data_IF_538141138394
#
_entry.id   IF_538141138394
#
_cell.length_a   1.000
_cell.length_b   1.000
_cell.length_c   1.000
_cell.angle_alpha   90.00
_cell.angle_beta   90.00
_cell.angle_gamma   90.00
#
_symmetry.space_group_name_H-M   'P 1'
#
loop_
_entity.id
_entity.type
_entity.pdbx_description
1 polymer ?
#
# COMPACT_ATOMS: atom_id res chain seq x y z
N UNK A 1 -12.78 12.92 4.66
CA UNK A 1 -13.03 13.51 5.53
C UNK A 1 -10.76 13.36 5.95
N UNK A 2 -10.97 12.48 6.74
CA UNK A 2 -8.96 11.51 7.02
C UNK A 2 -7.90 12.09 5.82
N UNK A 3 -8.48 11.29 4.78
CA UNK A 3 -7.25 11.41 3.74
C UNK A 3 -6.63 12.99 3.08
N UNK A 4 -7.99 13.93 3.07
CA UNK A 4 -7.73 15.08 2.69
C UNK A 4 -7.11 15.87 3.67
N UNK A 5 -7.09 15.76 5.19
CA UNK A 5 -6.22 16.24 6.00
C UNK A 5 -4.56 15.69 5.85
N UNK A 6 -4.54 14.66 6.02
CA UNK A 6 -3.35 13.99 5.83
C UNK A 6 -2.22 14.20 4.70
N UNK A 7 -3.36 14.69 3.35
CA UNK A 7 -2.51 14.68 2.19
C UNK A 7 -2.23 16.60 2.45
N UNK A 8 -2.68 17.35 3.07
CA UNK A 8 -2.84 18.53 3.44
C UNK A 8 -1.29 18.62 3.94
N UNK A 9 -1.24 17.80 5.09
CA UNK A 9 -0.13 17.62 6.12
C UNK A 9 1.10 17.70 5.21
N UNK A 10 0.77 16.53 4.44
CA UNK A 10 1.98 15.81 3.38
C UNK A 10 2.51 17.04 2.76
N UNK A 11 1.71 18.26 2.18
CA UNK A 11 1.94 18.96 1.16
C UNK A 11 2.37 20.61 1.70
N UNK A 12 1.80 20.34 3.05
CA UNK A 12 2.52 21.46 4.46
C UNK A 12 4.12 20.89 4.58
N UNK A 13 4.46 19.48 4.92
CA UNK A 13 5.26 19.35 5.52
C UNK A 13 6.62 19.42 4.25
N UNK A 14 6.26 18.90 3.10
CA UNK A 14 7.16 19.19 1.64
C UNK A 14 7.12 20.77 1.24
N UNK A 15 6.05 21.47 1.56
CA UNK A 15 6.52 23.24 1.25
C UNK A 15 7.22 23.60 2.49
N UNK A 16 7.43 23.28 3.59
CA UNK A 16 8.16 23.44 4.44
C UNK A 16 9.35 22.73 4.56
N UNK A 17 9.97 21.81 3.74
CA UNK A 17 11.16 21.31 3.81
C UNK A 17 12.12 22.10 2.70
N UNK A 18 10.84 22.87 1.83
CA UNK A 18 11.50 23.52 0.59
C UNK A 18 12.13 24.78 1.27
N UNK A 19 11.04 25.65 2.13
CA UNK A 19 11.34 27.03 2.43
C UNK A 19 11.88 27.07 3.64
N UNK A 20 11.60 26.22 4.48
CA UNK A 20 12.76 26.07 5.73
C UNK A 20 14.30 26.21 5.58
N UNK A 21 14.98 25.05 4.74
CA UNK A 21 16.72 25.75 4.53
C UNK A 21 17.06 26.76 3.94
N UNK A 22 15.86 27.55 3.12
CA UNK A 22 16.13 28.78 1.76
C UNK A 22 15.63 30.05 3.65
N UNK A 23 15.18 30.20 4.34
CA UNK A 23 14.97 30.70 5.52
C UNK A 23 16.48 30.97 6.85
N UNK A 24 16.29 29.59 6.58
CA UNK A 24 17.98 29.29 7.40
C UNK A 24 18.68 30.18 6.88
N UNK A 25 19.25 30.41 5.35
CA UNK A 25 20.32 30.48 4.32
C UNK A 25 20.32 32.04 4.45
N UNK A 26 19.01 32.36 4.40
CA UNK A 26 18.51 33.85 4.11
C UNK A 26 19.06 34.88 6.00
N UNK A 27 19.08 33.88 6.84
CA UNK A 27 19.27 34.36 8.51
C UNK A 27 20.48 34.00 8.65
N UNK A 28 21.36 33.25 8.00
CA UNK A 28 22.71 33.36 8.29
C UNK A 28 23.56 34.42 7.07
N UNK A 29 23.21 34.58 6.34
CA UNK A 29 23.60 35.82 5.65
C UNK A 29 22.98 37.39 5.85
N UNK A 30 21.85 37.26 6.70
CA UNK A 30 21.31 38.32 7.10
C UNK A 30 22.36 38.74 8.88
N UNK A 31 22.36 37.51 9.50
CA UNK A 31 23.70 37.45 10.43
C UNK A 31 25.26 38.35 10.46
N UNK A 32 25.47 37.97 8.78
CA UNK A 32 27.07 37.82 8.37
C UNK A 32 26.96 40.00 8.33
N UNK A 33 25.92 40.30 7.96
CA UNK A 33 25.53 41.77 7.15
C UNK A 33 24.90 42.59 8.31
N UNK A 34 24.93 42.62 9.47
CA UNK A 34 24.67 43.34 10.46
C UNK A 34 25.83 43.11 11.74
N UNK A 35 26.08 44.58 12.03
CA UNK A 35 27.15 44.85 12.77
C UNK A 35 26.98 44.57 14.23
N UNK A 36 27.47 43.94 15.36
CA UNK A 36 27.24 43.19 16.33
C UNK A 36 27.53 44.26 17.46
N UNK A 37 26.39 45.46 17.28
CA UNK A 37 26.64 46.74 18.16
C UNK A 37 25.61 46.10 19.23
N UNK A 38 24.37 44.87 19.36
CA UNK A 38 23.71 44.90 20.06
C UNK A 38 24.20 42.97 20.62
N UNK A 39 24.72 42.70 21.97
CA UNK A 39 24.77 41.40 22.14
C UNK A 39 23.24 40.56 22.47
N UNK A 40 21.99 41.03 22.97
CA UNK A 40 21.12 40.64 23.32
C UNK A 40 20.49 40.13 22.04
N UNK A 41 20.92 41.04 20.93
CA UNK A 41 20.03 40.76 19.56
C UNK A 41 20.68 39.61 18.91
N UNK A 42 21.96 39.38 19.04
CA UNK A 42 22.59 38.63 18.43
C UNK A 42 22.45 36.67 19.14
N UNK A 43 22.11 37.14 20.23
CA UNK A 43 21.97 35.97 21.08
C UNK A 43 20.67 35.64 20.86
N UNK A 44 20.01 36.24 20.28
CA UNK A 44 18.01 35.98 19.76
C UNK A 44 18.85 35.23 18.25
N UNK A 45 19.32 35.95 17.47
CA UNK A 45 19.04 35.36 16.25
C UNK A 45 19.69 34.22 16.52
N UNK A 46 21.14 33.74 17.33
CA UNK A 46 21.12 32.46 17.41
C UNK A 46 20.49 31.52 17.67
N UNK A 47 19.50 31.89 18.83
CA UNK A 47 18.24 30.72 18.85
C UNK A 47 17.58 30.26 17.79
N UNK A 48 17.09 31.30 17.06
CA UNK A 48 16.36 31.68 15.95
C UNK A 48 16.58 30.52 14.89
N UNK A 49 18.37 30.98 14.32
CA UNK A 49 18.77 29.74 13.73
C UNK A 49 18.50 28.68 13.75
N UNK A 50 19.06 28.27 15.45
CA UNK A 50 19.50 26.98 15.79
C UNK A 50 17.58 26.13 16.17
N UNK A 51 16.57 27.16 16.51
CA UNK A 51 15.22 26.70 16.23
C UNK A 51 14.59 26.12 14.92
N UNK A 52 15.12 26.60 13.76
CA UNK A 52 15.15 27.24 12.24
C UNK A 52 15.67 25.73 11.47
N UNK A 53 17.48 25.13 12.55
CA UNK A 53 18.15 24.34 11.88
C UNK A 53 17.35 22.80 12.49
N UNK A 54 16.56 22.87 13.96
CA UNK A 54 15.88 21.59 14.08
C UNK A 54 15.23 21.43 13.48
N UNK A 55 14.12 22.84 13.13
CA UNK A 55 12.32 22.43 12.72
C UNK A 55 12.65 21.99 10.45
N UNK A 56 14.01 22.19 10.17
CA UNK A 56 14.38 21.81 8.95
C UNK A 56 14.46 20.05 8.98
N UNK A 57 14.92 19.30 10.07
CA UNK A 57 15.47 18.04 10.24
C UNK A 57 14.43 17.83 10.95
N UNK A 58 13.23 17.99 11.95
CA UNK A 58 11.92 17.47 11.73
C UNK A 58 11.11 17.45 10.90
N UNK A 59 11.04 18.61 9.45
CA UNK A 59 10.02 18.55 8.55
C UNK A 59 10.80 17.38 7.62
N UNK A 60 11.64 17.86 6.95
CA UNK A 60 12.17 16.21 6.20
C UNK A 60 12.55 14.97 6.84
N UNK A 61 12.09 15.05 7.81
CA UNK A 61 11.63 13.55 8.51
C UNK A 61 10.82 13.40 8.55
N UNK A 62 9.76 14.16 9.07
CA UNK A 62 8.20 13.96 8.90
C UNK A 62 7.80 13.78 7.53
N UNK A 63 7.96 14.47 6.14
CA UNK A 63 8.52 13.94 5.07
C UNK A 63 8.72 12.74 4.75
N UNK A 64 9.83 11.95 5.46
CA UNK A 64 10.44 10.84 5.05
C UNK A 64 8.90 9.59 5.77
N UNK A 65 8.67 9.97 6.52
CA UNK A 65 7.78 8.86 7.32
C UNK A 65 6.00 8.74 6.70
N UNK A 66 5.65 10.23 6.43
CA UNK A 66 4.64 10.11 5.46
C UNK A 66 4.81 9.72 4.23
N UNK A 67 5.64 10.05 3.15
CA UNK A 67 5.96 9.16 1.91
C UNK A 67 5.91 7.76 2.06
N UNK A 68 6.40 7.20 3.77
CA UNK A 68 6.54 5.72 3.79
C UNK A 68 5.38 5.31 4.40
N UNK A 69 4.31 5.90 4.82
CA UNK A 69 3.45 5.66 5.29
C UNK A 69 1.81 5.31 4.34
N UNK A 70 2.44 6.44 3.45
CA UNK A 70 1.32 5.97 1.70
C UNK A 70 2.09 5.12 0.80
N UNK A 71 3.34 4.89 1.04
CA UNK A 71 3.95 3.84 -0.07
C UNK A 71 3.72 2.58 0.68
N UNK A 72 3.41 2.29 1.82
CA UNK A 72 2.69 0.84 2.37
C UNK A 72 1.32 0.72 2.54
N UNK A 73 0.83 2.21 2.47
CA UNK A 73 -0.98 2.30 2.16
C UNK A 73 -1.02 1.47 1.13
N UNK A 74 -0.60 1.48 0.36
CA UNK A 74 -0.63 1.45 -1.78
C UNK A 74 0.01 0.30 -1.75
N UNK A 75 0.79 -0.33 -0.87
CA UNK A 75 1.17 -2.35 -1.26
C UNK A 75 0.26 -2.88 -0.76
N UNK A 76 -0.25 -2.32 0.59
CA UNK A 76 -1.38 -2.77 1.80
C UNK A 76 -2.42 -3.51 0.65
N UNK A 77 -2.91 -2.21 -0.02
CA UNK A 77 -4.17 -2.24 -1.31
C UNK A 77 -4.28 -3.24 -1.68
N UNK A 78 -2.76 -3.64 -2.70
CA UNK A 78 -2.18 -4.25 -3.70
C UNK A 78 -2.51 -5.55 -3.61
N UNK A 79 -1.56 -5.91 -2.11
CA UNK A 79 -2.02 -7.44 -1.21
C UNK A 79 -2.92 -7.69 -1.06
N UNK A 80 -4.26 -7.03 -0.55
CA UNK A 80 -5.58 -7.44 -0.67
C UNK A 80 -6.80 -7.71 -1.77
N UNK A 81 -6.28 -6.73 -2.82
CA UNK A 81 -6.64 -7.06 -4.00
C UNK A 81 -6.13 -8.21 -4.85
N UNK A 82 -5.00 -8.78 -4.66
CA UNK A 82 -3.94 -9.98 -4.69
C UNK A 82 -4.78 -11.43 -4.23
N UNK A 83 -4.85 -11.50 -2.41
CA UNK A 83 -5.42 -11.75 -1.94
C UNK A 83 -7.13 -12.41 -2.23
N UNK A 84 -8.22 -11.27 -2.22
CA UNK A 84 -9.02 -11.03 -3.07
C UNK A 84 -9.36 -12.12 -4.28
N UNK A 85 -8.15 -11.59 -5.30
CA UNK A 85 -8.13 -12.37 -6.39
C UNK A 85 -7.92 -14.18 -6.29
N UNK A 86 -6.74 -14.23 -5.22
CA UNK A 86 -6.82 -15.65 -5.36
C UNK A 86 -8.09 -16.53 -4.63
N UNK A 87 -8.16 -16.26 -3.16
CA UNK A 87 -10.02 -16.55 -2.96
C UNK A 87 -10.72 -17.11 -3.85
N UNK A 88 -11.29 -15.75 -5.09
CA UNK A 88 -12.03 -16.21 -5.57
C UNK A 88 -11.68 -17.29 -6.98
N UNK A 89 -10.35 -17.35 -7.25
CA UNK A 89 -10.09 -18.39 -8.07
C UNK A 89 -10.24 -19.48 -6.88
N UNK A 90 -9.77 -19.61 -6.07
CA UNK A 90 -10.20 -20.77 -4.88
C UNK A 90 -11.11 -21.62 -4.61
N UNK A 91 -12.57 -20.39 -4.49
CA UNK A 91 -13.62 -20.51 -4.57
C UNK A 91 -14.09 -21.39 -6.04
N UNK A 92 -13.73 -20.32 -7.07
CA UNK A 92 -14.43 -21.11 -8.72
C UNK A 92 -14.51 -22.80 -8.38
N UNK A 93 -12.78 -23.30 -8.74
CA UNK A 93 -12.22 -24.05 -8.29
C UNK A 93 -12.85 -25.36 -7.46
N UNK A 94 -13.56 -25.10 -6.07
CA UNK A 94 -14.88 -25.66 -4.94
C UNK A 94 -15.78 -25.96 -5.50
N UNK A 95 -16.33 -24.49 -6.11
CA UNK A 95 -17.88 -24.99 -6.72
C UNK A 95 -17.69 -26.08 -7.66
N UNK A 96 -16.73 -25.91 -8.79
CA UNK A 96 -16.41 -27.06 -9.76
C UNK A 96 -16.49 -28.00 -9.34
N UNK A 97 -15.44 -28.60 -8.57
CA UNK A 97 -15.13 -29.81 -8.00
C UNK A 97 -16.95 -30.34 -7.08
N UNK A 98 -17.14 -29.18 -6.62
CA UNK A 98 -18.25 -29.83 -6.02
C UNK A 98 -19.87 -30.35 -7.10
N UNK A 99 -20.12 -29.39 -7.78
CA UNK A 99 -20.58 -29.39 -8.87
C UNK A 99 -20.27 -31.06 -10.03
N UNK A 100 -18.79 -31.02 -9.95
CA UNK A 100 -18.73 -32.18 -10.60
C UNK A 100 -18.58 -33.81 -9.59
N UNK A 101 -18.32 -33.64 -8.54
CA UNK A 101 -19.10 -34.89 -7.55
C UNK A 101 -20.54 -34.86 -7.27
N UNK A 102 -21.03 -33.75 -7.42
CA UNK A 102 -22.25 -33.97 -7.03
C UNK A 102 -22.95 -34.64 -8.88
N UNK A 103 -22.80 -33.97 -10.09
CA UNK A 103 -23.22 -34.66 -11.15
C UNK A 103 -22.85 -36.33 -10.97
N UNK A 104 -21.36 -36.58 -11.00
CA UNK A 104 -21.03 -38.04 -10.71
C UNK A 104 -21.58 -38.80 -10.21
N UNK A 105 -22.33 -38.50 -8.71
CA UNK A 105 -23.27 -39.21 -7.83
C UNK A 105 -24.30 -38.77 -8.81
N UNK A 106 -25.02 -38.35 -9.18
CA UNK A 106 -26.53 -38.50 -9.79
C UNK A 106 -26.15 -39.45 -10.71
N UNK A 107 -25.31 -39.78 -11.57
CA UNK A 107 -24.43 -40.55 -12.72
C UNK A 107 -24.80 -41.53 -11.78
N UNK A 108 -24.25 -42.25 -10.63
CA UNK A 108 -24.03 -43.14 -10.35
C UNK A 108 -25.51 -43.87 -9.51
N UNK A 109 -26.27 -42.58 -9.00
CA UNK A 109 -27.67 -43.36 -8.72
C UNK A 109 -28.51 -43.18 -9.44
N UNK A 110 -28.43 -42.11 -10.34
CA UNK A 110 -29.85 -42.27 -11.52
C UNK A 110 -29.04 -44.12 -12.58
N UNK A 111 -28.04 -44.37 -12.51
CA UNK A 111 -27.83 -45.84 -13.34
C UNK A 111 -28.80 -47.00 -13.01
N UNK A 112 -29.81 -47.28 -13.79
CA UNK A 112 -30.64 -48.49 -14.06
C UNK A 112 -29.73 -49.57 -14.00
N UNK A 113 -30.30 -50.20 -13.21
CA UNK A 113 -29.25 -51.73 -13.20
C UNK A 113 -29.86 -52.59 -14.15
N UNK A 114 -29.91 -52.43 -15.37
CA UNK A 114 -30.16 -53.69 -16.16
C UNK A 114 -29.26 -53.42 -17.79
N UNK A 115 -28.08 -53.50 -18.03
CA UNK A 115 -27.54 -53.94 -19.05
C UNK A 115 -26.31 -54.77 -18.42
N UNK A 116 -26.78 -55.55 -17.65
CA UNK A 116 -25.64 -56.97 -17.66
C UNK A 116 -26.16 -57.73 -18.47
N UNK A 117 -25.43 -58.40 -19.04
CA UNK A 117 -26.13 -59.58 -20.16
C UNK A 117 -26.85 -58.58 -21.95
N UNK A 118 -25.76 -58.84 -22.33
CA UNK A 118 -26.40 -59.57 -24.23
C UNK A 118 -24.92 -59.05 -24.93
N UNK A 119 -24.05 -59.20 -25.29
CA UNK A 119 -23.11 -59.47 -26.21
C UNK A 119 -22.06 -60.55 -25.94
N UNK A 120 -21.98 -61.32 -25.70
CA UNK A 120 -21.76 -63.05 -25.93
C UNK A 120 -22.46 -63.80 -26.90
N UNK A 121 -22.29 -63.44 -28.69
CA UNK A 121 -22.42 -64.59 -29.63
C UNK A 121 -22.22 -63.90 -30.35
N UNK A 122 -21.54 -63.95 -31.47
CA UNK A 122 -21.11 -64.01 -32.63
C UNK A 122 -20.02 -64.78 -33.26
N UNK A 123 -19.44 -66.31 -32.65
CA UNK A 123 -18.54 -67.21 -33.65
C UNK A 123 -19.52 -67.64 -35.02
N UNK A 124 -19.13 -66.95 -35.93
CA UNK A 124 -19.22 -67.86 -37.11
C UNK A 124 -17.91 -67.29 -38.24
N UNK A 125 -17.08 -67.98 -38.17
CA UNK A 125 -17.00 -69.46 -39.58
C UNK A 125 -16.29 -69.04 -40.39
N UNK A 126 -15.38 -68.83 -41.06
CA UNK A 126 -14.42 -69.00 -41.93
C UNK A 126 -12.75 -69.28 -41.68
#
# INVERSE_FOLDING_TARGET
>A
RSHLVSAWVVCASAAASFFMPASLRWLKQLQERVLASDIRAHQDRSKTIAATEFTTDATLDSAKFATKAMATSVTAQRLLWLCNWQTYAWRKWNVASVLAVWRCLETLFSGDPRQTEDSSLDVQEI
#
